data_IF_129954967398
#
_entry.id   IF_129954967398
#
_cell.length_a   1.000
_cell.length_b   1.000
_cell.length_c   1.000
_cell.angle_alpha   90.00
_cell.angle_beta   90.00
_cell.angle_gamma   90.00
#
_symmetry.space_group_name_H-M   'P 1'
#
loop_
_entity.id
_entity.type
_entity.pdbx_description
1 polymer ?
#
# COMPACT_ATOMS: atom_id res chain seq x y z
N UNK A 1 -10.99 14.15 15.48
CA UNK A 1 -10.27 13.21 16.05
C UNK A 1 -10.70 11.16 15.75
N UNK A 2 -11.80 10.53 15.30
CA UNK A 2 -11.96 9.66 15.25
C UNK A 2 -11.16 9.29 13.65
N UNK A 3 -11.51 9.87 12.40
CA UNK A 3 -10.87 9.74 11.53
C UNK A 3 -9.82 10.15 11.37
N UNK A 4 -8.94 10.99 12.08
CA UNK A 4 -7.40 10.80 12.07
C UNK A 4 -6.69 9.30 12.17
N UNK A 5 -7.33 8.71 13.76
CA UNK A 5 -7.12 7.32 14.58
C UNK A 5 -7.17 6.69 12.81
N UNK A 6 -8.37 6.58 11.58
CA UNK A 6 -8.77 5.52 11.27
C UNK A 6 -7.58 5.56 10.35
N UNK A 7 -7.85 6.76 9.57
CA UNK A 7 -6.39 7.63 8.70
C UNK A 7 -5.03 6.93 8.88
N UNK A 8 -4.66 6.71 10.58
CA UNK A 8 -3.17 6.65 10.83
C UNK A 8 -2.80 4.96 10.93
N UNK A 9 -3.98 4.20 11.42
CA UNK A 9 -4.38 2.91 11.18
C UNK A 9 -3.99 2.14 10.00
N UNK A 10 -4.30 2.99 9.01
CA UNK A 10 -4.98 2.39 7.64
C UNK A 10 -3.45 2.30 7.08
N UNK A 11 -2.99 3.82 6.84
CA UNK A 11 -1.65 3.75 6.55
C UNK A 11 -0.91 2.77 7.41
N UNK A 12 -0.85 2.64 8.47
CA UNK A 12 0.31 1.74 9.26
C UNK A 12 -0.01 0.40 8.70
N UNK A 13 -1.09 -0.58 8.85
CA UNK A 13 -1.31 -1.67 8.27
C UNK A 13 -0.85 -1.87 6.47
N UNK A 14 -1.27 -1.04 6.06
CA UNK A 14 -1.36 -1.04 4.68
C UNK A 14 0.47 -1.35 4.50
N UNK A 15 1.60 -0.30 4.87
CA UNK A 15 2.92 -0.50 4.53
C UNK A 15 3.19 -1.53 5.45
N UNK A 16 3.18 -2.12 6.76
CA UNK A 16 3.30 -2.92 7.40
C UNK A 16 3.10 -4.73 6.46
N UNK A 17 1.67 -4.14 5.97
CA UNK A 17 1.44 -5.70 4.97
C UNK A 17 2.21 -5.42 3.67
N UNK A 18 2.69 -4.39 3.06
CA UNK A 18 3.71 -4.28 2.22
C UNK A 18 5.24 -4.34 2.56
N UNK A 19 5.54 -4.08 4.09
CA UNK A 19 6.78 -4.34 4.80
C UNK A 19 6.73 -6.20 4.77
N UNK A 20 5.70 -7.28 5.21
CA UNK A 20 5.70 -8.40 5.08
C UNK A 20 5.53 -8.74 3.55
N UNK A 21 5.58 -8.67 2.83
CA UNK A 21 5.52 -9.01 1.46
C UNK A 21 4.74 -9.63 1.00
N UNK A 22 2.87 -9.43 2.09
CA UNK A 22 2.03 -10.18 2.02
C UNK A 22 0.98 -9.49 0.97
N UNK A 23 0.40 -10.16 -0.34
CA UNK A 23 0.24 -9.53 -1.06
C UNK A 23 -2.19 -9.51 -0.72
N UNK A 24 -1.78 -10.90 0.07
CA UNK A 24 -3.32 -11.07 0.04
C UNK A 24 -3.68 -9.98 1.15
N UNK A 25 -3.13 -9.79 2.37
CA UNK A 25 -3.18 -8.63 3.18
C UNK A 25 -3.23 -7.31 2.68
N UNK A 26 -2.18 -6.94 1.55
CA UNK A 26 -2.52 -5.62 0.85
C UNK A 26 -3.52 -5.16 0.59
N UNK A 27 -4.14 -6.87 -0.85
CA UNK A 27 -5.47 -6.18 -1.37
C UNK A 27 -6.64 -6.20 -0.64
N UNK A 28 -7.13 -6.72 0.67
CA UNK A 28 -8.25 -6.50 1.50
C UNK A 28 -8.79 -5.15 1.15
N UNK A 29 -8.16 -5.02 1.89
CA UNK A 29 -8.88 -3.03 2.09
C UNK A 29 -8.77 -2.24 0.32
N UNK A 30 -8.43 -2.24 -0.79
CA UNK A 30 -8.11 -2.55 -1.78
C UNK A 30 -9.95 -2.95 -2.47
N UNK A 31 -9.88 -4.36 -2.46
CA UNK A 31 -10.97 -4.98 -2.44
C UNK A 31 -12.18 -4.87 -2.17
N UNK A 32 -12.45 -4.26 -0.44
CA UNK A 32 -13.32 -3.97 0.37
C UNK A 32 -13.92 -2.33 -0.34
N UNK A 33 -13.09 -1.53 -0.78
CA UNK A 33 -13.40 -0.26 -1.25
C UNK A 33 -14.12 -0.48 -2.32
N UNK A 34 -13.30 -1.36 -3.29
CA UNK A 34 -14.18 -1.82 -4.65
C UNK A 34 -15.98 -2.35 -4.66
N UNK A 35 -15.31 -3.09 -4.07
CA UNK A 35 -17.09 -4.12 -3.08
C UNK A 35 -18.37 -2.61 -2.89
N UNK A 36 -17.68 -1.62 -1.50
CA UNK A 36 -18.46 -0.87 -1.32
C UNK A 36 -18.94 0.12 -2.33
N UNK A 37 -18.10 0.24 -3.07
CA UNK A 37 -18.63 1.38 -4.14
C UNK A 37 -19.24 0.67 -5.55
N UNK A 38 -19.39 -0.65 -6.05
CA UNK A 38 -20.24 -0.89 -6.15
C UNK A 38 -21.48 -1.24 -5.77
N UNK A 39 -21.71 -1.86 -4.44
CA UNK A 39 -22.80 -1.37 -4.01
C UNK A 39 -23.74 -0.01 -3.54
N UNK A 40 -22.81 0.70 -3.10
CA UNK A 40 -23.31 2.59 -3.22
C UNK A 40 -23.86 2.62 -4.88
N UNK A 41 -23.25 2.52 -5.89
CA UNK A 41 -23.27 2.49 -7.28
C UNK A 41 -24.75 2.20 -7.65
N UNK A 42 -24.74 0.64 -6.93
CA UNK A 42 -26.11 0.28 -7.39
C UNK A 42 -27.39 -0.03 -6.96
N UNK A 43 -27.09 0.79 -5.73
CA UNK A 43 -28.58 1.89 -4.75
C UNK A 43 -28.34 3.12 -5.04
N UNK A 44 -28.12 3.73 -6.02
CA UNK A 44 -28.34 5.28 -6.52
C UNK A 44 -27.45 5.85 -5.70
N UNK A 45 -26.66 5.65 -4.83
CA UNK A 45 -26.45 6.47 -3.84
C UNK A 45 -24.75 7.33 -4.42
N UNK A 46 -24.55 6.82 -5.37
CA UNK A 46 -23.61 7.65 -5.60
C UNK A 46 -24.07 8.03 -7.05
N UNK A 47 -23.85 9.54 -6.87
CA UNK A 47 -23.81 9.86 -8.57
C UNK A 47 -22.90 9.79 -9.91
N UNK A 48 -22.87 9.89 -10.91
CA UNK A 48 -21.77 9.70 -11.44
C UNK A 48 -20.95 11.34 -12.10
N UNK A 49 -20.64 11.50 -11.03
CA UNK A 49 -19.89 12.67 -10.92
C UNK A 49 -18.63 12.95 -10.43
N UNK A 50 -17.93 13.68 -11.23
CA UNK A 50 -16.41 13.54 -11.22
C UNK A 50 -15.96 13.17 -9.83
N UNK A 51 -16.55 13.88 -8.83
CA UNK A 51 -15.41 13.49 -7.41
C UNK A 51 -16.25 11.97 -7.16
N UNK A 52 -17.19 11.63 -7.30
CA UNK A 52 -17.52 10.11 -6.91
C UNK A 52 -17.25 9.12 -7.74
N UNK A 53 -16.38 9.50 -8.71
CA UNK A 53 -15.41 8.30 -9.50
C UNK A 53 -14.35 8.87 -9.46
N UNK A 54 -13.42 9.96 -8.83
CA UNK A 54 -12.06 10.26 -8.82
C UNK A 54 -11.84 9.96 -7.63
N UNK A 55 -12.89 10.08 -6.80
CA UNK A 55 -12.35 9.91 -5.09
C UNK A 55 -11.94 8.39 -4.99
N UNK A 56 -13.12 7.50 -5.31
CA UNK A 56 -12.30 5.84 -5.48
C UNK A 56 -10.99 5.87 -5.71
N UNK A 57 -10.87 6.39 -7.21
CA UNK A 57 -9.74 5.95 -7.69
C UNK A 57 -8.61 6.55 -7.05
N UNK A 58 -8.43 7.88 -6.52
CA UNK A 58 -7.07 8.35 -5.82
C UNK A 58 -7.35 7.32 -4.15
N UNK A 59 -7.92 7.43 -3.71
CA UNK A 59 -8.02 6.14 -2.71
C UNK A 59 -7.56 4.83 -2.80
N UNK A 60 -7.81 4.14 -3.48
CA UNK A 60 -7.08 3.01 -4.22
C UNK A 60 -5.89 2.72 -4.78
N UNK A 61 -5.26 3.91 -5.65
CA UNK A 61 -3.86 4.88 -5.96
C UNK A 61 -3.06 4.33 -4.51
N UNK A 62 -4.06 5.24 -3.49
CA UNK A 62 -3.74 5.15 -2.17
C UNK A 62 -2.88 4.42 -1.56
N UNK A 63 -3.52 3.69 -1.09
CA UNK A 63 -3.75 2.24 -0.56
C UNK A 63 -3.05 1.01 -1.31
N UNK A 64 -2.76 1.03 -2.95
CA UNK A 64 -1.55 0.28 -3.22
C UNK A 64 0.02 0.93 -3.15
N UNK A 65 0.14 2.57 -3.33
CA UNK A 65 0.82 2.65 -3.08
C UNK A 65 1.87 2.81 -1.79
N UNK A 66 0.96 2.89 -0.78
CA UNK A 66 1.25 2.81 0.54
C UNK A 66 2.25 1.28 0.78
N UNK A 67 0.66 -0.23 0.34
CA UNK A 67 1.53 -1.15 0.38
C UNK A 67 3.23 -1.65 -0.45
N UNK A 68 2.75 -0.54 -1.59
CA UNK A 68 4.16 -0.70 -2.69
C UNK A 68 5.92 -0.43 -1.92
N UNK A 69 4.68 1.14 -1.53
CA UNK A 69 6.13 1.73 -0.21
C UNK A 69 6.81 0.91 0.81
N UNK A 70 5.70 0.09 1.59
CA UNK A 70 6.40 -0.69 2.81
C UNK A 70 7.23 -1.78 1.88
N UNK A 71 7.18 -2.41 0.68
CA UNK A 71 7.56 -3.63 0.27
C UNK A 71 9.50 -3.07 -0.31
N UNK A 72 9.00 -1.96 -1.10
CA UNK A 72 10.12 -1.05 -1.06
C UNK A 72 11.46 -1.16 -0.18
N UNK A 73 10.94 -0.66 1.04
CA UNK A 73 11.56 -0.07 2.30
C UNK A 73 12.16 -1.41 2.56
N UNK A 74 11.62 -3.00 2.21
CA UNK A 74 12.39 -3.96 2.67
C UNK A 74 13.21 -4.12 1.93
N UNK A 75 12.86 -4.38 0.28
CA UNK A 75 13.90 -4.49 -0.61
C UNK A 75 15.05 -3.87 -0.79
N UNK A 76 14.96 -2.38 -0.36
CA UNK A 76 16.18 -1.31 -0.54
C UNK A 76 17.23 -1.79 0.35
N UNK A 77 16.35 -2.69 1.72
CA UNK A 77 17.27 -2.59 3.15
C UNK A 77 18.31 -3.39 2.73
N UNK A 78 17.74 -4.81 2.16
CA UNK A 78 18.34 -6.25 1.85
C UNK A 78 19.23 -5.70 0.05
N UNK A 79 19.19 -5.28 -0.73
CA UNK A 79 19.83 -4.65 -1.61
C UNK A 79 21.14 -3.84 -1.09
N UNK A 80 21.13 -3.54 0.19
CA UNK A 80 21.79 -2.47 0.70
C UNK A 80 22.83 -3.27 1.91
N UNK A 81 22.64 -4.15 2.17
CA UNK A 81 23.07 -5.57 2.76
C UNK A 81 24.22 -6.13 2.16
N UNK A 82 23.42 -6.93 1.23
CA UNK A 82 23.79 -7.61 -0.12
C UNK A 82 25.31 -6.28 -0.56
N UNK A 83 24.92 -5.26 -1.06
CA UNK A 83 26.45 -4.80 -1.15
C UNK A 83 27.12 -4.62 -0.26
N UNK A 84 26.90 -4.45 0.62
CA UNK A 84 27.82 -4.31 1.73
C UNK A 84 28.86 -5.48 1.77
N UNK A 85 28.21 -7.05 1.92
CA UNK A 85 28.69 -7.88 1.98
C UNK A 85 29.87 -7.91 0.40
N UNK A 86 28.89 -7.79 -0.24
CA UNK A 86 30.36 -8.18 -1.55
C UNK A 86 31.52 -6.76 -1.13
N UNK A 87 30.79 -5.63 -0.83
CA UNK A 87 32.38 -5.11 -1.00
C UNK A 87 33.45 -5.39 0.42
N UNK A 88 33.07 -6.32 0.83
CA UNK A 88 33.86 -6.54 2.00
C UNK A 88 34.74 -7.70 1.97
N UNK A 89 33.93 -8.73 1.13
CA UNK A 89 34.20 -9.87 0.08
C UNK A 89 35.11 -9.25 -1.22
N UNK A 90 35.70 -8.17 -1.88
CA UNK A 90 36.34 -8.08 -2.51
C UNK A 90 37.47 -7.57 -1.81
N UNK A 91 37.36 -6.92 -1.03
CA UNK A 91 38.14 -6.82 -0.38
C UNK A 91 39.16 -7.82 0.55
N UNK A 92 38.97 -8.83 0.20
CA UNK A 92 39.62 -10.13 1.28
C UNK A 92 40.16 -10.45 0.44
N UNK A 93 40.27 -10.56 -0.99
CA UNK A 93 40.68 -11.29 -2.23
C UNK A 93 42.02 -10.01 -3.05
N UNK A 94 42.30 -9.13 -2.29
CA UNK A 94 43.32 -8.36 -2.64
C UNK A 94 44.21 -8.25 -1.59
#
# INVERSE_FOLDING_TARGET
>A
MIETLIIVIVISLQTFFGYIENKLLGAILPIAVIVADIYFLANGLLQLSFGDIAMPIIGLLALISLWEGGRQSKLSKQKREMQKMKAQDSKHHD
#
